data_IF_431026798797
#
_entry.id   IF_431026798797
#
_cell.length_a   1.000
_cell.length_b   1.000
_cell.length_c   1.000
_cell.angle_alpha   90.00
_cell.angle_beta   90.00
_cell.angle_gamma   90.00
#
_symmetry.space_group_name_H-M   'P 1'
#
loop_
_entity.id
_entity.type
_entity.pdbx_description
1 polymer ?
#
# COMPACT_ATOMS: atom_id res chain seq x y z
N UNK A 1 19.38 0.90 46.03
CA UNK A 1 20.56 0.82 45.12
C UNK A 1 20.39 -1.27 44.23
N UNK A 2 19.21 -0.87 43.27
CA UNK A 2 19.64 -2.52 42.54
C UNK A 2 18.80 -1.85 41.60
N UNK A 3 18.78 -0.54 40.54
CA UNK A 3 18.36 -0.17 39.65
C UNK A 3 19.11 0.26 38.14
N UNK A 4 20.48 -0.61 38.19
CA UNK A 4 21.36 0.35 37.30
C UNK A 4 22.13 -0.54 36.00
N UNK A 5 20.89 -1.76 35.79
CA UNK A 5 21.69 -3.11 35.02
C UNK A 5 20.28 -3.07 34.28
N UNK A 6 19.70 -2.48 33.62
CA UNK A 6 18.95 -2.83 32.15
C UNK A 6 18.98 -1.42 31.23
N UNK A 7 19.73 -1.52 30.84
CA UNK A 7 20.34 -0.32 29.85
C UNK A 7 20.07 -0.91 28.29
N UNK A 8 18.60 -1.12 28.30
CA UNK A 8 17.95 -1.02 26.96
C UNK A 8 17.34 -0.13 27.06
N UNK A 9 17.99 1.39 26.43
CA UNK A 9 17.06 1.87 25.99
C UNK A 9 16.36 1.56 24.59
N UNK A 10 15.24 0.80 24.73
CA UNK A 10 14.07 0.60 23.74
C UNK A 10 13.71 2.29 23.42
N UNK A 11 14.80 2.32 22.41
CA UNK A 11 14.31 3.48 21.70
C UNK A 11 12.86 2.62 20.52
N UNK A 12 11.86 3.61 21.47
CA UNK A 12 10.29 2.98 20.85
C UNK A 12 10.79 3.88 18.96
N UNK A 13 10.45 2.52 18.49
CA UNK A 13 10.47 2.99 17.26
C UNK A 13 9.28 3.90 16.72
N UNK A 14 8.82 5.04 16.43
CA UNK A 14 7.92 5.90 15.93
C UNK A 14 7.21 4.94 15.51
N UNK A 15 5.71 4.69 16.26
CA UNK A 15 4.79 3.95 15.50
C UNK A 15 4.18 5.44 13.70
N UNK A 16 4.33 4.80 12.65
CA UNK A 16 3.18 5.44 12.09
C UNK A 16 2.40 5.57 11.18
N UNK A 17 1.60 6.16 11.27
CA UNK A 17 -0.10 6.17 11.04
C UNK A 17 -0.38 6.66 9.84
N UNK A 18 -0.92 5.71 8.80
CA UNK A 18 -1.08 5.49 7.32
C UNK A 18 -2.41 5.13 7.62
N UNK A 19 -3.17 6.59 6.41
CA UNK A 19 -4.67 6.80 6.73
C UNK A 19 -4.90 7.00 4.89
N UNK A 20 -6.32 6.28 4.23
CA UNK A 20 -6.55 6.43 3.42
C UNK A 20 -7.54 8.09 3.21
N UNK A 21 -7.99 8.44 2.04
CA UNK A 21 -9.03 9.75 2.38
C UNK A 21 -9.57 9.08 0.96
N UNK A 22 -10.85 10.34 1.18
CA UNK A 22 -11.82 9.65 0.06
C UNK A 22 -11.85 11.12 -1.03
N UNK A 23 -11.53 12.21 -0.22
CA UNK A 23 -11.20 13.63 -1.04
C UNK A 23 -10.27 14.12 -0.36
N UNK A 24 -10.14 15.39 -1.39
CA UNK A 24 -8.32 16.20 -1.31
C UNK A 24 -9.20 17.00 0.25
N UNK A 25 -10.27 17.32 0.68
CA UNK A 25 -10.67 18.07 1.84
C UNK A 25 -10.43 16.71 3.06
N UNK A 26 -10.80 15.75 2.82
CA UNK A 26 -10.38 14.16 3.98
C UNK A 26 -9.17 14.73 3.87
N UNK A 27 -8.41 15.06 3.00
CA UNK A 27 -6.95 14.79 3.15
C UNK A 27 -6.27 15.82 4.29
N UNK A 28 -6.46 16.94 4.16
CA UNK A 28 -6.35 17.99 4.64
C UNK A 28 -7.07 18.15 6.44
N UNK A 29 -8.04 17.27 6.57
CA UNK A 29 -8.29 16.93 7.85
C UNK A 29 -7.68 16.10 8.73
N UNK A 30 -6.98 15.03 7.83
CA UNK A 30 -6.23 13.64 8.56
C UNK A 30 -5.11 14.54 8.77
N UNK A 31 -4.03 15.30 7.86
CA UNK A 31 -3.23 15.82 8.22
C UNK A 31 -3.44 16.86 9.74
N UNK A 32 -4.38 17.82 9.35
CA UNK A 32 -4.91 18.32 11.17
C UNK A 32 -5.16 17.78 11.82
N UNK A 33 -5.50 16.34 11.72
CA UNK A 33 -5.47 15.39 13.04
C UNK A 33 -4.27 14.49 13.03
N UNK A 34 -3.44 14.72 12.53
CA UNK A 34 -2.35 14.32 13.10
C UNK A 34 -1.52 12.97 12.32
N UNK A 35 -1.92 12.43 11.42
CA UNK A 35 -1.84 11.37 10.67
C UNK A 35 -0.11 11.40 9.84
N UNK A 36 0.63 10.34 9.75
CA UNK A 36 2.07 10.63 9.38
C UNK A 36 2.01 10.28 8.18
N UNK A 37 1.34 9.56 7.56
CA UNK A 37 1.11 8.96 5.71
C UNK A 37 -0.62 9.20 5.25
N UNK A 38 -0.53 9.52 4.03
CA UNK A 38 -1.56 9.62 3.47
C UNK A 38 -1.32 8.55 2.16
N UNK A 39 -2.51 7.63 2.18
CA UNK A 39 -2.63 6.42 1.49
C UNK A 39 -3.28 6.89 0.05
N UNK A 40 -3.47 7.16 -1.05
CA UNK A 40 -4.18 7.33 -2.30
C UNK A 40 -3.82 6.57 -3.20
N UNK A 41 -4.58 6.95 -4.45
CA UNK A 41 -4.19 6.39 -5.83
C UNK A 41 -4.69 6.64 -6.90
N UNK A 42 -4.73 6.40 -7.92
CA UNK A 42 -5.30 6.54 -9.20
C UNK A 42 -5.68 5.18 -10.19
N UNK A 43 -6.87 5.36 -10.81
CA UNK A 43 -7.92 4.14 -11.08
C UNK A 43 -7.48 3.03 -11.67
N UNK A 44 -6.34 2.92 -12.67
CA UNK A 44 -5.98 2.38 -13.03
C UNK A 44 -5.19 1.33 -12.37
N UNK A 45 -4.22 1.59 -11.91
CA UNK A 45 -3.07 1.52 -11.18
C UNK A 45 -3.07 1.05 -9.70
N UNK A 46 -4.39 1.66 -8.95
CA UNK A 46 -4.13 1.32 -7.38
C UNK A 46 -5.36 0.34 -7.34
N UNK A 47 -5.29 -0.67 -6.48
CA UNK A 47 -6.94 -1.63 -5.81
C UNK A 47 -6.96 -1.25 -4.33
N UNK A 48 -8.06 -1.31 -4.18
CA UNK A 48 -8.97 -1.36 -2.38
C UNK A 48 -8.69 0.17 -1.98
N UNK A 49 -8.95 1.12 -2.58
CA UNK A 49 -9.40 2.55 -2.27
C UNK A 49 -10.57 2.70 -1.85
N UNK A 50 -10.52 3.48 -1.11
CA UNK A 50 -12.33 4.24 -0.53
C UNK A 50 -12.51 4.83 -1.96
N UNK A 51 -11.48 5.67 -3.17
CA UNK A 51 -11.78 6.81 -3.93
C UNK A 51 -10.51 6.38 -4.67
N UNK A 52 -10.75 6.80 -5.67
CA UNK A 52 -9.38 7.41 -7.03
C UNK A 52 -9.11 8.60 -7.31
N UNK A 53 -7.90 8.99 -7.68
CA UNK A 53 -7.59 10.52 -7.48
C UNK A 53 -6.89 11.01 -8.99
N UNK A 54 -7.47 11.67 -9.62
CA UNK A 54 -6.28 12.23 -11.12
C UNK A 54 -5.32 12.87 -10.77
N UNK A 55 -4.51 12.48 -11.76
CA UNK A 55 -3.42 13.40 -11.75
C UNK A 55 -2.72 14.47 -11.07
N UNK A 56 -3.98 15.54 -11.45
CA UNK A 56 -4.31 17.26 -10.99
C UNK A 56 -4.54 16.54 -9.79
N UNK A 57 -5.32 16.04 -8.93
CA UNK A 57 -5.45 15.86 -7.57
C UNK A 57 -4.39 15.84 -7.47
N UNK A 58 -3.89 14.10 -7.76
CA UNK A 58 -2.74 13.90 -7.04
C UNK A 58 -1.54 14.73 -6.84
N UNK A 59 -1.44 15.74 -7.76
CA UNK A 59 -0.48 16.62 -7.23
C UNK A 59 -0.32 17.64 -6.01
N UNK A 60 -1.95 18.08 -6.08
CA UNK A 60 -2.77 18.99 -5.11
C UNK A 60 -2.47 18.02 -3.71
N UNK A 61 -2.61 17.00 -3.51
CA UNK A 61 -2.36 16.31 -2.69
C UNK A 61 -0.95 16.02 -2.20
N UNK A 62 -0.20 15.51 -3.04
CA UNK A 62 1.27 15.62 -2.55
C UNK A 62 1.52 17.24 -2.03
N UNK A 63 1.32 17.96 -2.53
CA UNK A 63 1.49 19.75 -2.07
C UNK A 63 1.08 19.79 -1.04
N UNK A 64 0.03 19.29 -0.19
CA UNK A 64 -0.41 19.41 1.26
C UNK A 64 -0.32 18.39 2.15
N UNK A 65 0.29 17.38 1.45
CA UNK A 65 0.89 16.23 2.65
C UNK A 65 2.80 16.72 2.76
N UNK A 66 2.64 17.18 1.64
CA UNK A 66 4.49 17.71 1.69
C UNK A 66 4.63 19.16 2.36
N UNK A 67 3.92 20.19 2.33
CA UNK A 67 3.83 21.23 3.43
C UNK A 67 3.29 20.90 4.25
N UNK A 68 2.92 19.80 4.65
CA UNK A 68 2.43 19.57 6.14
C UNK A 68 4.02 18.97 6.86
N UNK A 69 4.96 18.51 6.08
CA UNK A 69 6.07 17.93 6.59
C UNK A 69 5.59 16.36 6.68
N UNK A 70 4.84 15.85 5.82
CA UNK A 70 4.27 14.22 5.87
C UNK A 70 4.71 13.40 4.66
N UNK A 71 4.37 12.20 4.52
CA UNK A 71 4.44 11.47 3.90
C UNK A 71 3.31 11.07 2.90
N UNK A 72 3.99 10.94 1.39
CA UNK A 72 2.75 10.47 0.46
C UNK A 72 2.77 9.25 -0.04
N UNK A 73 2.01 8.37 0.19
CA UNK A 73 2.07 6.93 -0.09
C UNK A 73 0.93 6.70 -1.27
N UNK A 74 1.22 6.46 -2.94
CA UNK A 74 0.23 6.15 -4.13
C UNK A 74 0.30 4.47 -3.76
N UNK A 75 -1.10 3.98 -3.95
CA UNK A 75 -0.99 2.88 -4.72
C UNK A 75 -0.88 1.96 -5.86
N UNK A 76 0.23 1.30 -6.38
CA UNK A 76 0.83 0.89 -7.25
C UNK A 76 0.84 -0.85 -7.57
N UNK A 77 -0.75 -0.95 -6.41
CA UNK A 77 -1.21 -2.89 -6.08
C UNK A 77 -1.70 -3.22 -7.07
N UNK A 78 -2.37 -2.63 -8.18
CA UNK A 78 -3.07 -3.79 -9.35
C UNK A 78 -3.21 -4.99 -9.53
N UNK A 79 -3.53 -5.90 -10.08
CA UNK A 79 -3.29 -6.99 -11.30
C UNK A 79 -2.68 -6.14 -12.14
N UNK A 80 -1.46 -6.69 -12.54
CA UNK A 80 -1.50 -6.26 -13.61
C UNK A 80 -1.20 -6.96 -15.14
N UNK A 81 -1.83 -6.41 -16.07
CA UNK A 81 -1.78 -7.02 -17.38
C UNK A 81 -0.79 -6.32 -18.43
N UNK A 82 -1.04 -7.07 -19.09
CA UNK A 82 0.27 -6.87 -20.66
C UNK A 82 -0.16 -4.97 -21.26
N UNK A 83 -1.20 -5.07 -21.02
CA UNK A 83 -1.43 -3.31 -21.43
C UNK A 83 -1.37 -2.42 -20.25
N UNK A 84 -1.68 -2.83 -19.15
CA UNK A 84 -1.22 -2.13 -18.12
C UNK A 84 0.41 -2.19 -17.58
N UNK A 85 1.34 -3.19 -18.11
CA UNK A 85 3.00 -2.71 -17.63
C UNK A 85 3.47 -1.83 -18.94
N UNK A 86 2.26 -2.12 -20.00
CA UNK A 86 3.10 -1.04 -21.37
C UNK A 86 2.91 0.45 -20.68
N UNK A 87 1.70 0.54 -20.07
CA UNK A 87 1.65 1.90 -19.53
C UNK A 87 2.26 2.43 -17.96
N UNK A 88 3.22 1.39 -17.47
CA UNK A 88 3.15 1.62 -16.12
C UNK A 88 4.19 2.76 -16.06
N UNK A 89 5.50 2.79 -16.85
CA UNK A 89 6.58 3.75 -16.59
C UNK A 89 6.16 4.90 -17.02
N UNK A 90 4.63 5.67 -17.68
CA UNK A 90 4.73 7.10 -17.64
C UNK A 90 4.04 7.18 -16.50
N UNK A 91 3.25 6.83 -15.78
CA UNK A 91 3.43 6.19 -14.18
C UNK A 91 4.25 6.64 -13.20
N UNK A 92 4.66 6.05 -13.41
CA UNK A 92 6.02 5.64 -12.24
C UNK A 92 6.98 7.25 -12.46
N UNK A 93 6.91 7.79 -13.78
CA UNK A 93 7.82 9.13 -13.93
C UNK A 93 6.49 10.15 -13.75
N UNK A 94 5.60 9.74 -13.63
CA UNK A 94 4.96 11.00 -12.68
C UNK A 94 4.91 11.31 -11.32
N UNK A 95 4.94 10.00 -10.82
CA UNK A 95 5.03 9.63 -9.32
C UNK A 95 6.39 10.08 -8.83
N UNK A 96 7.32 10.38 -9.80
CA UNK A 96 8.59 10.37 -9.09
C UNK A 96 8.68 11.93 -9.63
N UNK A 97 7.78 13.01 -10.39
CA UNK A 97 7.88 13.97 -11.15
C UNK A 97 7.09 15.07 -9.39
N UNK A 98 5.98 14.29 -8.92
CA UNK A 98 5.47 14.60 -7.85
C UNK A 98 6.32 14.07 -6.65
N UNK A 99 7.04 13.82 -6.41
CA UNK A 99 7.70 13.47 -5.34
C UNK A 99 7.48 12.42 -4.51
N UNK A 100 6.44 11.48 -5.15
CA UNK A 100 6.13 10.50 -4.30
C UNK A 100 7.19 9.71 -2.96
N UNK A 101 6.84 10.15 -2.02
CA UNK A 101 7.62 9.47 -0.95
C UNK A 101 7.83 7.76 -0.76
N UNK A 102 6.47 6.84 -0.95
CA UNK A 102 6.25 5.23 -1.05
C UNK A 102 5.27 5.03 -2.09
N UNK A 103 5.27 3.90 -3.01
CA UNK A 103 4.17 3.24 -3.61
C UNK A 103 4.37 2.17 -2.90
N UNK A 104 2.99 1.24 -2.98
CA UNK A 104 2.75 0.05 -2.72
C UNK A 104 2.89 -0.34 -3.46
N UNK A 105 3.15 -1.92 -3.92
CA UNK A 105 3.44 -2.77 -5.02
C UNK A 105 2.95 -4.04 -4.58
N UNK A 106 2.17 -5.06 -5.71
CA UNK A 106 1.85 -5.67 -5.71
C UNK A 106 2.14 -6.97 -7.19
N UNK A 107 2.94 -6.63 -7.83
CA UNK A 107 2.96 -7.32 -8.77
C UNK A 107 4.60 -6.80 -8.98
N UNK A 108 5.57 -8.57 -9.76
CA UNK A 108 7.12 -8.64 -9.71
C UNK A 108 7.72 -7.86 -11.48
N UNK A 109 6.85 -7.62 -11.83
CA UNK A 109 7.03 -7.05 -13.18
C UNK A 109 7.14 -5.25 -12.74
N UNK A 110 6.40 -4.79 -11.39
CA UNK A 110 6.26 -3.66 -11.37
C UNK A 110 8.07 -3.23 -10.18
N UNK A 111 7.55 -4.10 -9.71
CA UNK A 111 9.37 -4.24 -8.70
C UNK A 111 10.74 -4.19 -9.83
N UNK A 112 10.26 -5.02 -10.57
CA UNK A 112 11.50 -5.17 -11.51
C UNK A 112 12.07 -3.58 -12.46
N UNK A 113 10.45 -3.17 -12.89
CA UNK A 113 11.32 -1.94 -13.25
C UNK A 113 11.38 -0.68 -12.44
N UNK A 114 10.79 -0.41 -11.54
CA UNK A 114 11.39 0.38 -10.33
C UNK A 114 12.86 0.29 -9.75
N UNK A 115 13.22 -1.30 -9.90
CA UNK A 115 14.58 -0.86 -9.67
C UNK A 115 15.55 -0.93 -11.01
N UNK A 116 15.01 -1.48 -12.21
CA UNK A 116 15.74 -0.76 -13.56
C UNK A 116 15.84 0.35 -13.53
N UNK A 117 15.27 0.83 -12.97
CA UNK A 117 14.74 2.35 -14.09
C UNK A 117 15.46 3.32 -12.51
N UNK A 118 15.89 3.35 -11.51
CA UNK A 118 15.97 3.76 -10.71
C UNK A 118 15.53 4.80 -9.62
N UNK A 119 14.31 4.89 -9.48
CA UNK A 119 13.24 5.61 -9.25
C UNK A 119 13.97 5.71 -7.50
N UNK A 120 13.44 7.07 -7.12
CA UNK A 120 13.96 7.64 -5.64
C UNK A 120 13.09 7.27 -4.31
N UNK A 121 11.54 7.06 -4.89
CA UNK A 121 10.65 6.48 -4.28
C UNK A 121 10.84 5.12 -3.28
N UNK A 122 10.21 5.27 -2.23
CA UNK A 122 10.42 3.40 -1.39
C UNK A 122 9.33 2.65 -2.28
N UNK A 123 9.70 1.83 -1.84
CA UNK A 123 8.58 0.36 -2.37
C UNK A 123 8.26 -0.32 -1.19
N UNK A 124 6.88 -0.65 -1.02
CA UNK A 124 6.17 -1.16 0.28
C UNK A 124 5.39 -2.65 -0.15
N UNK A 125 6.12 -3.65 0.39
CA UNK A 125 5.63 -5.12 -0.52
C UNK A 125 3.83 -4.59 -0.16
N UNK A 126 2.99 -4.89 -0.94
CA UNK A 126 1.63 -5.30 -0.69
C UNK A 126 2.04 -6.64 -0.32
N UNK A 127 1.85 -7.68 1.02
CA UNK A 127 1.54 -8.56 0.89
C UNK A 127 0.55 -9.09 1.48
N UNK A 128 -0.83 -8.34 1.04
CA UNK A 128 -2.14 -8.32 2.07
C UNK A 128 -3.38 -9.02 1.47
N UNK A 129 -2.66 -9.91 0.27
CA UNK A 129 -3.20 -10.78 -0.44
C UNK A 129 -2.57 -12.20 -0.19
N UNK A 130 -2.73 -12.97 0.68
CA UNK A 130 -3.01 -14.31 0.70
C UNK A 130 -1.40 -14.51 1.08
N UNK A 131 -0.16 -13.64 1.49
CA UNK A 131 1.27 -13.53 2.08
C UNK A 131 1.03 -13.73 3.39
N UNK A 132 1.03 -14.65 4.39
CA UNK A 132 1.17 -14.88 5.63
C UNK A 132 2.75 -15.27 5.89
N UNK A 133 3.57 -15.49 5.36
CA UNK A 133 4.96 -16.10 5.71
C UNK A 133 6.20 -15.18 5.62
N UNK A 134 6.74 -14.98 6.81
CA UNK A 134 7.75 -14.09 6.85
C UNK A 134 9.03 -14.16 6.17
N UNK A 135 9.16 -15.37 5.82
CA UNK A 135 10.41 -15.61 5.02
C UNK A 135 9.84 -15.53 3.33
N UNK A 136 8.88 -15.13 3.21
CA UNK A 136 8.14 -14.41 1.77
C UNK A 136 8.28 -13.07 1.60
N UNK A 137 7.89 -12.21 3.03
CA UNK A 137 7.92 -11.08 3.18
C UNK A 137 10.08 -10.90 3.11
N UNK A 138 10.38 -11.12 3.75
CA UNK A 138 12.22 -10.99 4.33
C UNK A 138 12.77 -11.16 2.13
N UNK A 139 12.44 -12.33 1.93
CA UNK A 139 12.83 -12.28 0.57
C UNK A 139 12.68 -10.95 -0.60
N UNK A 140 11.48 -10.55 -0.27
CA UNK A 140 10.95 -9.19 -1.13
C UNK A 140 11.96 -7.94 -0.11
N UNK A 141 12.09 -7.64 0.82
CA UNK A 141 13.09 -6.82 0.93
C UNK A 141 14.70 -7.46 0.56
N UNK A 142 15.07 -8.51 1.09
CA UNK A 142 16.21 -8.57 0.48
C UNK A 142 16.38 -8.50 -0.53
N UNK A 143 15.91 -8.87 -1.63
CA UNK A 143 15.78 -9.23 -3.03
C UNK A 143 15.33 -8.48 -4.47
N UNK A 144 13.97 -7.78 -3.90
CA UNK A 144 13.75 -6.70 -4.73
C UNK A 144 13.47 -5.29 -4.21
N UNK A 145 14.19 -4.99 -2.97
CA UNK A 145 14.69 -3.57 -2.27
C UNK A 145 13.24 -3.53 -1.76
N UNK A 146 12.28 -4.14 -1.26
CA UNK A 146 11.35 -3.64 -0.58
C UNK A 146 11.71 -3.29 1.05
N UNK A 147 11.32 -1.62 1.17
CA UNK A 147 11.47 -0.84 2.58
C UNK A 147 10.68 -1.84 3.56
N UNK A 148 9.16 -1.74 3.08
CA UNK A 148 8.40 -2.31 4.08
C UNK A 148 7.20 -3.26 3.27
N UNK A 149 6.27 -3.95 4.04
CA UNK A 149 5.69 -4.27 3.89
C UNK A 149 4.16 -4.58 4.57
N UNK A 150 3.32 -4.62 3.92
CA UNK A 150 1.95 -4.38 4.75
C UNK A 150 1.04 -6.26 4.60
N UNK A 151 0.97 -6.13 6.02
CA UNK A 151 0.88 -7.44 6.40
C UNK A 151 -0.85 -8.43 5.62
N UNK A 152 -0.78 -9.41 5.12
CA UNK A 152 -2.41 -10.04 5.40
C UNK A 152 -2.47 -9.98 6.81
N UNK A 153 -4.10 -10.17 6.19
CA UNK A 153 -5.41 -9.81 7.59
C UNK A 153 -5.67 -11.64 7.97
N UNK A 154 -4.92 -12.16 7.51
CA UNK A 154 -5.11 -13.87 7.94
C UNK A 154 -4.51 -14.57 8.80
N UNK A 155 -3.02 -13.55 9.36
CA UNK A 155 -2.31 -14.04 9.95
C UNK A 155 -2.47 -13.80 11.17
N UNK A 156 -2.88 -15.00 12.32
CA UNK A 156 -3.70 -14.66 13.61
C UNK A 156 -2.75 -14.06 14.31
N UNK A 157 -3.50 -13.27 15.58
CA UNK A 157 -2.62 -12.72 16.64
C UNK A 157 -1.90 -13.02 17.21
N UNK A 158 -1.64 -14.85 17.40
CA UNK A 158 -0.47 -15.21 18.44
C UNK A 158 0.69 -15.02 17.40
N UNK A 159 0.77 -14.87 16.02
CA UNK A 159 1.43 -15.17 15.41
C UNK A 159 2.10 -13.92 14.86
N UNK A 160 0.99 -12.77 14.65
CA UNK A 160 1.38 -11.56 14.55
C UNK A 160 2.58 -10.92 15.55
N UNK A 161 2.33 -10.84 16.71
CA UNK A 161 2.75 -10.58 17.60
C UNK A 161 4.42 -10.95 17.55
N UNK A 162 4.65 -12.30 16.87
CA UNK A 162 6.28 -12.60 16.66
C UNK A 162 6.86 -11.78 15.29
N UNK A 163 6.13 -11.48 14.89
CA UNK A 163 6.49 -11.22 13.49
C UNK A 163 7.56 -10.01 13.65
N UNK A 164 7.70 -9.18 14.54
CA UNK A 164 8.98 -8.30 14.75
C UNK A 164 10.00 -9.16 15.42
N UNK A 165 10.17 -9.83 15.59
CA UNK A 165 11.25 -10.32 15.97
C UNK A 165 11.92 -11.53 14.41
N UNK A 166 10.91 -11.51 13.75
CA UNK A 166 11.51 -13.05 12.51
C UNK A 166 11.39 -11.58 11.53
N UNK A 167 10.82 -10.46 10.87
CA UNK A 167 10.86 -9.98 9.69
C UNK A 167 12.14 -8.82 10.22
N UNK A 168 12.59 -8.73 8.80
CA UNK A 168 14.01 -7.84 8.46
C UNK A 168 13.72 -6.08 8.41
N UNK A 169 12.56 -6.22 7.38
CA UNK A 169 11.93 -4.83 7.77
C UNK A 169 10.79 -4.29 7.84
N UNK A 170 10.39 -3.49 8.17
CA UNK A 170 9.15 -2.75 8.96
C UNK A 170 7.88 -3.14 8.66
N UNK A 171 6.88 -3.31 9.19
CA UNK A 171 5.64 -3.91 8.49
C UNK A 171 4.76 -3.25 8.88
N UNK A 172 3.44 -2.77 8.00
CA UNK A 172 2.02 -2.01 7.92
C UNK A 172 1.25 -3.36 8.50
N UNK A 173 -0.05 -3.01 9.40
CA UNK A 173 -0.98 -3.48 9.91
C UNK A 173 -2.14 -2.97 9.83
N UNK A 174 -3.21 -3.60 9.37
CA UNK A 174 -4.58 -2.53 9.15
C UNK A 174 -5.13 -2.81 10.53
N UNK A 175 -5.62 -1.49 11.31
CA UNK A 175 -5.73 -2.24 12.69
C UNK A 175 -7.89 -1.42 12.57
N UNK A 176 -7.58 -0.67 11.59
CA UNK A 176 -9.31 -0.28 11.12
C UNK A 176 -9.48 0.19 9.86
N UNK A 177 -10.62 -0.40 9.32
CA UNK A 177 -11.26 -0.03 8.03
C UNK A 177 -11.92 -1.16 7.44
N UNK A 178 -12.54 -1.16 6.36
CA UNK A 178 -13.35 -2.38 5.74
C UNK A 178 -12.11 -3.07 5.31
N UNK A 179 -12.34 -4.35 5.18
CA UNK A 179 -11.49 -5.71 4.68
C UNK A 179 -12.12 -6.18 3.45
N UNK A 180 -11.31 -6.11 2.17
CA UNK A 180 -11.43 -6.54 1.17
C UNK A 180 -11.78 -8.28 1.47
N UNK A 181 -12.22 -9.27 0.52
CA UNK A 181 -12.60 -10.81 1.29
C UNK A 181 -12.29 -11.04 -0.49
N UNK A 182 -13.13 -10.64 -1.40
CA UNK A 182 -12.47 -11.11 -2.73
C UNK A 182 -12.15 -10.13 -3.52
N UNK A 183 -11.45 -10.26 -4.99
CA UNK A 183 -11.18 -9.40 -5.72
C UNK A 183 -11.24 -10.27 -7.40
N UNK A 184 -11.02 -9.80 -8.63
CA UNK A 184 -11.66 -10.72 -9.78
C UNK A 184 -11.72 -9.60 -10.80
N UNK A 185 -10.95 -9.63 -11.73
CA UNK A 185 -10.71 -8.61 -13.24
C UNK A 185 -11.50 -9.36 -13.60
N UNK A 186 -12.28 -10.93 -13.75
CA UNK A 186 -13.19 -11.20 -14.74
C UNK A 186 -14.78 -10.86 -14.23
N UNK A 187 -15.39 -10.67 -14.94
CA UNK A 187 -17.19 -10.30 -14.75
C UNK A 187 -18.14 -11.08 -13.87
N UNK A 188 -17.53 -12.00 -13.18
CA UNK A 188 -17.91 -13.14 -12.43
C UNK A 188 -19.72 -13.35 -12.14
N UNK A 189 -20.14 -11.95 -11.69
CA UNK A 189 -21.28 -11.89 -11.50
C UNK A 189 -22.01 -11.62 -13.07
N UNK A 190 -21.96 -11.15 -13.87
CA UNK A 190 -22.46 -10.92 -15.30
C UNK A 190 -21.93 -12.82 -15.79
N UNK A 191 -21.15 -13.18 -15.53
CA UNK A 191 -20.91 -14.43 -16.18
C UNK A 191 -22.11 -15.50 -15.58
N UNK A 192 -22.52 -15.34 -14.40
CA UNK A 192 -23.12 -15.92 -13.45
C UNK A 192 -24.38 -15.65 -13.96
N UNK A 193 -25.03 -14.10 -14.04
CA UNK A 193 -26.22 -13.99 -14.57
C UNK A 193 -26.67 -14.56 -16.05
N UNK A 194 -25.49 -14.49 -17.05
CA UNK A 194 -25.91 -15.00 -18.23
C UNK A 194 -25.63 -16.48 -18.04
N UNK A 195 -25.08 -17.26 -17.50
CA UNK A 195 -25.42 -18.79 -17.23
C UNK A 195 -26.74 -19.09 -16.77
N UNK A 196 -27.10 -18.32 -15.55
CA UNK A 196 -28.01 -19.21 -15.06
C UNK A 196 -29.85 -18.11 -15.70
N UNK A 197 -29.30 -17.50 -16.72
CA UNK A 197 -30.77 -16.81 -17.43
C UNK A 197 -31.24 -16.16 -16.69
N UNK A 198 -30.48 -15.55 -15.93
CA UNK A 198 -31.58 -14.67 -14.99
C UNK A 198 -31.17 -13.53 -15.75
N UNK A 199 -32.39 -12.71 -15.89
CA UNK A 199 -32.51 -11.33 -16.42
C UNK A 199 -31.72 -10.07 -15.30
N UNK A 200 -31.05 -9.31 -16.08
CA UNK A 200 -30.49 -7.67 -15.37
C UNK A 200 -31.74 -6.46 -14.33
N UNK A 201 -32.58 -7.17 -14.47
CA UNK A 201 -33.53 -6.37 -14.27
C UNK A 201 -33.76 -6.43 -12.42
N UNK A 202 -33.02 -7.40 -11.77
CA UNK A 202 -33.55 -7.71 -10.09
C UNK A 202 -32.01 -6.78 -9.69
N UNK A 203 -31.11 -6.16 -10.03
CA UNK A 203 -29.94 -5.80 -9.46
C UNK A 203 -30.03 -4.73 -8.81
#
# INVERSE_FOLDING_TARGET
>A
MILEKCGIIFLMEKIVITATAESIEQVEQLLEAGVDRIYVGEKDFGLRLPTTFSYDQLREIAKLVHDAGKELLVAVNALMHQDMMDRIKPFLDFLEEIKTDYITIGDAGVFYVVNRDGYSFKTIYDASTMVTSSRQINFWGQKAGASEAVLAREIPSAELFKMPEILEIPAEVLVYGASVIHHSKRPLLQNYYNFTHIDDEKT
#
